data_IF_859651661777
#
_entry.id   IF_859651661777
#
_cell.length_a   1.000
_cell.length_b   1.000
_cell.length_c   1.000
_cell.angle_alpha   90.00
_cell.angle_beta   90.00
_cell.angle_gamma   90.00
#
_symmetry.space_group_name_H-M   'P 1'
#
loop_
_entity.id
_entity.type
_entity.pdbx_description
1 polymer ?
#
# COMPACT_ATOMS: atom_id res chain seq x y z
N UNK A 1 5.85 -16.75 9.80
CA UNK A 1 5.34 -16.40 8.50
C UNK A 1 5.89 -16.88 7.51
N UNK A 2 5.62 -17.22 6.90
CA UNK A 2 5.70 -18.26 5.14
C UNK A 2 4.59 -17.18 4.84
N UNK A 3 5.37 -16.80 3.58
CA UNK A 3 4.86 -15.53 2.15
C UNK A 3 5.55 -16.27 1.06
N UNK A 4 4.37 -16.56 0.34
CA UNK A 4 4.87 -16.90 -1.28
C UNK A 4 5.06 -15.31 -1.93
N UNK A 5 6.72 -15.79 -2.70
CA UNK A 5 7.31 -15.20 -3.80
C UNK A 5 6.59 -15.37 -4.92
N UNK A 6 6.66 -14.60 -5.42
CA UNK A 6 6.24 -14.71 -7.29
C UNK A 6 7.07 -14.29 -8.05
N UNK A 7 7.95 -13.16 -7.58
CA UNK A 7 9.27 -13.09 -8.36
C UNK A 7 10.16 -12.35 -7.54
N UNK A 8 11.50 -12.31 -7.98
CA UNK A 8 12.45 -11.87 -7.37
C UNK A 8 13.86 -11.54 -8.42
N UNK A 9 14.29 -10.47 -7.94
CA UNK A 9 15.50 -10.17 -8.67
C UNK A 9 16.44 -9.41 -7.95
N UNK A 10 17.38 -8.90 -8.57
CA UNK A 10 18.88 -7.90 -7.44
C UNK A 10 18.14 -6.67 -6.83
N UNK A 11 17.00 -6.29 -7.81
CA UNK A 11 16.89 -4.87 -6.70
C UNK A 11 15.02 -5.02 -6.35
N UNK A 12 14.30 -6.40 -7.12
CA UNK A 12 12.97 -6.01 -6.37
C UNK A 12 12.49 -7.18 -5.83
N UNK A 13 11.47 -7.28 -5.07
CA UNK A 13 10.63 -8.49 -4.38
C UNK A 13 9.26 -7.94 -4.71
N UNK A 14 8.32 -9.59 -5.20
CA UNK A 14 7.32 -9.04 -5.91
C UNK A 14 6.59 -10.76 -4.58
N UNK A 15 5.93 -10.17 -3.49
CA UNK A 15 5.23 -11.40 -3.14
C UNK A 15 4.03 -11.13 -3.17
N UNK A 16 3.07 -13.10 -2.75
CA UNK A 16 1.21 -12.56 -2.17
C UNK A 16 1.20 -12.40 -0.49
N UNK A 17 0.99 -10.97 -0.70
CA UNK A 17 1.00 -11.00 0.60
C UNK A 17 -0.38 -11.14 1.13
N UNK A 18 -0.40 -11.93 1.92
CA UNK A 18 -1.86 -12.34 2.67
C UNK A 18 -2.72 -11.52 2.93
N UNK A 19 -4.00 -12.01 2.96
CA UNK A 19 -5.29 -11.43 4.12
C UNK A 19 -4.33 -10.91 5.91
N UNK A 20 -5.39 -10.26 6.61
CA UNK A 20 -5.10 -10.21 7.64
C UNK A 20 -3.56 -9.56 7.85
N UNK A 21 -2.62 -9.02 7.34
CA UNK A 21 -1.48 -8.82 7.58
C UNK A 21 -1.05 -7.52 7.26
N UNK A 22 -0.73 -6.25 8.31
CA UNK A 22 -0.47 -5.12 7.91
C UNK A 22 1.01 -5.10 7.13
N UNK A 23 1.23 -3.99 6.19
CA UNK A 23 2.23 -4.09 5.64
C UNK A 23 3.46 -3.24 6.12
N UNK A 24 3.11 -2.50 7.28
CA UNK A 24 4.19 -1.40 8.44
C UNK A 24 3.29 -1.46 9.41
N UNK A 25 4.08 -1.36 10.62
CA UNK A 25 3.85 -0.96 12.06
C UNK A 25 2.88 0.47 12.03
N UNK A 26 1.69 -0.23 12.70
CA UNK A 26 1.14 1.62 13.26
C UNK A 26 1.36 2.07 14.33
N UNK A 27 2.35 1.86 15.18
CA UNK A 27 3.21 2.33 16.16
C UNK A 27 2.10 1.67 17.61
N UNK A 28 1.22 0.63 17.55
CA UNK A 28 0.12 0.69 18.53
C UNK A 28 -0.22 -0.72 18.54
N UNK A 29 -0.02 -1.65 17.29
CA UNK A 29 0.11 -3.20 17.42
C UNK A 29 1.43 -4.19 17.80
N UNK A 30 1.64 -5.26 18.52
CA UNK A 30 2.84 -5.76 18.32
C UNK A 30 2.46 -6.92 16.99
N UNK A 31 2.14 -6.78 15.98
CA UNK A 31 1.89 -7.46 15.13
C UNK A 31 3.24 -7.64 14.48
N UNK A 32 3.60 -8.99 13.81
CA UNK A 32 4.61 -9.47 12.59
C UNK A 32 3.85 -8.50 11.03
N UNK A 33 4.42 -7.23 11.10
CA UNK A 33 4.46 -7.02 9.75
C UNK A 33 4.67 -7.60 7.83
N UNK A 34 4.99 -7.11 7.13
CA UNK A 34 5.26 -7.64 5.77
C UNK A 34 7.09 -6.63 6.12
N UNK A 35 7.05 -5.22 6.60
CA UNK A 35 8.36 -5.00 6.81
C UNK A 35 9.32 -5.79 7.50
N UNK A 36 8.41 -5.80 8.70
CA UNK A 36 9.62 -6.87 9.93
C UNK A 36 9.78 -8.38 9.13
N UNK A 37 8.99 -8.82 8.30
CA UNK A 37 9.91 -9.98 7.67
C UNK A 37 10.45 -9.71 6.22
N UNK A 38 10.21 -8.54 5.65
CA UNK A 38 11.44 -8.40 4.68
C UNK A 38 12.59 -7.81 4.99
N UNK A 39 12.83 -7.44 6.63
CA UNK A 39 13.92 -6.92 6.84
C UNK A 39 14.34 -8.20 7.51
N UNK A 40 13.41 -9.17 8.43
CA UNK A 40 14.65 -10.36 8.51
C UNK A 40 15.28 -10.98 7.16
N UNK A 41 14.56 -11.50 6.36
CA UNK A 41 14.72 -12.23 5.40
C UNK A 41 15.64 -11.34 4.35
N UNK A 42 15.77 -9.65 4.35
CA UNK A 42 16.76 -9.12 3.43
C UNK A 42 16.94 -8.02 4.56
N UNK A 43 18.38 -8.85 5.08
CA UNK A 43 18.80 -7.57 6.41
C UNK A 43 19.65 -6.15 5.67
N UNK A 44 20.20 -6.45 4.64
CA UNK A 44 20.85 -5.70 3.73
C UNK A 44 20.18 -4.54 3.33
N UNK A 45 18.95 -5.12 3.16
CA UNK A 45 17.21 -3.61 2.74
C UNK A 45 17.23 -3.36 3.92
N UNK A 46 17.72 -2.86 5.17
CA UNK A 46 16.65 -2.38 6.03
C UNK A 46 16.97 -0.94 6.15
N UNK A 47 18.03 -0.33 5.44
CA UNK A 47 18.17 1.27 5.07
C UNK A 47 17.81 1.73 4.15
N UNK A 48 16.91 0.62 3.04
CA UNK A 48 16.35 1.40 2.25
C UNK A 48 15.00 1.49 2.00
N UNK A 49 15.00 3.34 1.26
CA UNK A 49 13.61 3.83 1.63
C UNK A 49 13.85 5.15 2.82
N UNK A 50 12.61 5.64 3.11
CA UNK A 50 12.43 6.59 3.68
C UNK A 50 12.02 6.32 4.68
N UNK A 51 12.67 7.17 5.94
CA UNK A 51 11.57 7.03 7.06
C UNK A 51 10.11 8.09 7.26
N UNK A 52 9.40 7.84 8.16
CA UNK A 52 8.62 8.91 8.32
C UNK A 52 8.46 9.10 9.95
N UNK A 53 8.30 10.50 9.69
CA UNK A 53 8.28 10.93 11.40
C UNK A 53 6.47 10.49 12.12
N UNK A 54 6.17 10.26 12.82
CA UNK A 54 4.84 10.03 13.65
C UNK A 54 4.91 10.38 15.06
N UNK A 55 4.05 11.36 15.73
CA UNK A 55 4.50 12.04 16.88
C UNK A 55 6.10 12.35 17.39
N UNK A 56 6.53 13.09 17.00
CA UNK A 56 8.29 13.20 16.70
C UNK A 56 8.68 11.97 16.71
N UNK A 57 8.51 10.91 16.58
CA UNK A 57 9.34 9.12 16.03
C UNK A 57 9.88 8.95 15.20
N UNK A 58 10.73 8.42 14.40
CA UNK A 58 11.29 8.02 13.46
C UNK A 58 10.65 6.78 13.42
N UNK A 59 10.02 6.18 12.06
CA UNK A 59 9.71 5.13 11.50
C UNK A 59 10.13 4.87 10.42
N UNK A 60 10.76 3.76 10.33
CA UNK A 60 11.60 3.03 9.49
C UNK A 60 10.58 2.28 8.50
N UNK A 61 10.38 2.77 7.32
CA UNK A 61 10.18 1.57 6.33
C UNK A 61 10.72 1.21 5.33
N UNK A 62 11.55 -0.12 5.07
CA UNK A 62 12.41 -0.37 4.98
C UNK A 62 11.98 -0.87 3.10
N UNK A 63 12.26 -0.62 2.33
CA UNK A 63 12.26 -1.20 0.86
C UNK A 63 11.00 -1.01 0.94
N UNK A 64 9.91 -0.16 1.16
CA UNK A 64 8.27 -0.02 0.76
C UNK A 64 8.09 0.94 0.44
N UNK A 65 7.66 0.91 -1.08
CA UNK A 65 7.35 2.36 -1.71
C UNK A 65 5.72 1.99 -2.18
N UNK A 66 5.36 1.02 -1.56
CA UNK A 66 3.41 1.18 -1.94
C UNK A 66 2.91 0.16 -0.89
N UNK A 67 1.51 0.55 -0.49
CA UNK A 67 1.42 -0.57 0.18
C UNK A 67 -0.32 -1.16 0.30
N UNK A 68 -0.72 -2.46 0.33
CA UNK A 68 -1.93 -2.60 0.65
C UNK A 68 -2.35 -3.02 2.13
N UNK A 69 -3.88 -2.74 2.37
CA UNK A 69 -4.48 -2.58 3.57
C UNK A 69 -4.30 -4.01 4.12
N UNK A 70 -4.52 -3.88 5.76
CA UNK A 70 -4.92 -5.23 6.60
C UNK A 70 -5.05 -6.43 5.65
N UNK A 71 -6.53 -6.24 5.27
CA UNK A 71 -7.41 -7.57 5.01
C UNK A 71 -7.34 -7.03 3.22
N UNK A 72 -6.59 -6.58 2.62
CA UNK A 72 -6.49 -6.85 1.28
C UNK A 72 -5.26 -7.78 0.76
N UNK A 73 -5.68 -8.82 0.03
CA UNK A 73 -4.51 -10.19 -0.21
C UNK A 73 -3.87 -9.49 -1.81
N UNK A 74 -2.93 -9.86 -2.10
CA UNK A 74 -2.58 -9.96 -3.34
C UNK A 74 -0.66 -9.55 -3.49
N UNK A 75 -0.59 -8.38 -4.64
CA UNK A 75 1.00 -8.50 -5.49
C UNK A 75 1.25 -7.40 -4.60
N UNK A 76 2.60 -7.61 -3.69
CA UNK A 76 3.01 -6.30 -3.20
C UNK A 76 4.33 -6.35 -3.40
N UNK A 77 4.90 -5.01 -3.79
CA UNK A 77 6.27 -5.03 -4.11
C UNK A 77 6.98 -4.83 -2.78
N UNK A 78 8.25 -5.20 -3.16
CA UNK A 78 9.71 -4.98 -1.65
C UNK A 78 10.75 -4.73 -2.44
N UNK A 79 11.63 -3.64 -2.31
CA UNK A 79 12.91 -3.07 -3.00
C UNK A 79 14.00 -3.31 -2.19
N UNK A 80 15.28 -3.91 -2.56
CA UNK A 80 16.29 -4.32 -2.32
C UNK A 80 17.26 -3.29 -1.99
N UNK A 81 17.51 -2.11 -3.13
CA UNK A 81 18.36 -1.45 -2.96
C UNK A 81 17.39 0.13 -3.18
N UNK A 82 18.75 1.56 -2.76
CA UNK A 82 17.97 2.70 -2.68
C UNK A 82 17.67 3.31 -3.96
N UNK A 83 18.31 2.75 -4.94
CA UNK A 83 18.40 3.43 -6.35
C UNK A 83 17.36 2.55 -7.41
N UNK A 84 16.66 1.76 -7.01
CA UNK A 84 15.30 1.16 -7.01
C UNK A 84 13.94 1.52 -6.71
N UNK A 85 14.84 2.06 -5.16
CA UNK A 85 13.33 2.44 -4.62
C UNK A 85 13.30 4.17 -5.00
N UNK A 86 13.72 4.63 -5.08
CA UNK A 86 13.84 5.92 -5.90
C UNK A 86 13.11 5.93 -6.97
N UNK A 87 13.58 5.32 -8.57
CA UNK A 87 12.20 4.60 -9.29
C UNK A 87 11.10 4.57 -9.41
N UNK A 88 11.35 3.57 -8.09
CA UNK A 88 9.95 2.48 -8.30
C UNK A 88 8.86 4.19 -7.54
N UNK A 89 9.34 4.71 -6.57
CA UNK A 89 8.50 5.52 -6.02
C UNK A 89 8.29 6.45 -7.11
N UNK A 90 9.23 7.16 -7.74
CA UNK A 90 8.83 8.14 -9.13
C UNK A 90 7.72 7.80 -10.08
N UNK A 91 7.64 5.99 -10.13
CA UNK A 91 6.49 5.38 -11.39
C UNK A 91 5.21 5.40 -10.15
N UNK A 92 4.99 5.25 -8.84
CA UNK A 92 4.15 5.17 -8.33
C UNK A 92 3.24 6.66 -8.32
N UNK A 93 4.46 7.59 -8.04
CA UNK A 93 3.73 8.93 -8.17
C UNK A 93 3.82 9.88 -9.31
N UNK A 94 4.05 9.10 -10.29
CA UNK A 94 3.42 9.43 -11.66
C UNK A 94 2.59 8.93 -11.98
N UNK A 95 2.04 7.73 -11.37
CA UNK A 95 1.23 6.60 -11.94
C UNK A 95 1.14 5.41 -13.08
N UNK A 96 2.26 5.51 -13.08
CA UNK A 96 3.11 4.72 -13.97
C UNK A 96 2.58 3.30 -14.55
N UNK A 97 2.53 2.43 -12.53
CA UNK A 97 2.43 1.45 -12.44
C UNK A 97 1.15 0.72 -12.51
N UNK A 98 0.16 -0.01 -13.00
CA UNK A 98 -0.78 -0.07 -13.76
C UNK A 98 -0.94 -1.48 -13.06
N UNK A 99 -1.87 -1.04 -11.80
CA UNK A 99 -3.09 -1.84 -10.84
C UNK A 99 -3.93 -2.53 -11.09
N UNK A 100 -4.14 -3.91 -10.73
CA UNK A 100 -5.28 -4.48 -11.37
C UNK A 100 -5.87 -4.67 -10.05
N UNK A 101 -7.14 -5.24 -9.55
CA UNK A 101 -7.91 -5.64 -8.30
C UNK A 101 -9.13 -6.46 -8.57
N UNK A 102 -8.88 -7.66 -8.32
CA UNK A 102 -10.46 -8.50 -8.39
C UNK A 102 -11.21 -8.62 -6.90
N UNK A 103 -12.23 -8.03 -7.16
CA UNK A 103 -13.18 -8.02 -5.95
C UNK A 103 -14.55 -7.95 -6.50
N UNK A 104 -15.01 -8.75 -5.21
CA UNK A 104 -17.09 -9.18 -4.74
C UNK A 104 -17.16 -8.00 -4.25
N UNK A 105 -18.28 -7.94 -4.75
CA UNK A 105 -19.49 -6.61 -4.03
C UNK A 105 -20.31 -7.03 -4.52
N UNK A 106 -21.08 -6.21 -3.65
CA UNK A 106 -22.54 -6.90 -2.57
C UNK A 106 -23.45 -5.80 -3.57
N UNK A 107 -25.04 -6.59 -4.31
CA UNK A 107 -26.10 -5.75 -5.17
C UNK A 107 -25.36 -6.06 -6.30
N UNK A 108 -26.04 -5.04 -7.78
CA UNK A 108 -25.94 -5.59 -8.81
C UNK A 108 -25.29 -3.95 -9.22
N UNK A 109 -23.96 -3.87 -10.11
CA UNK A 109 -23.68 -2.71 -10.95
C UNK A 109 -24.25 -2.78 -12.16
N UNK A 110 -24.77 -1.11 -12.26
CA UNK A 110 -25.96 -0.94 -12.96
C UNK A 110 -24.91 -0.89 -14.60
N UNK A 111 -23.92 -0.98 -14.56
CA UNK A 111 -22.91 -1.22 -16.26
C UNK A 111 -21.49 -2.21 -15.82
N UNK A 112 -21.41 -2.68 -16.94
CA UNK A 112 -20.60 -3.38 -16.85
C UNK A 112 -18.90 -3.22 -16.65
N UNK A 113 -19.07 -1.59 -17.30
CA UNK A 113 -17.70 -0.80 -17.14
C UNK A 113 -17.73 0.39 -16.64
N UNK A 114 -17.08 1.08 -15.74
CA UNK A 114 -17.32 2.65 -15.53
C UNK A 114 -16.60 2.93 -14.84
N UNK A 115 -16.23 4.96 -14.38
CA UNK A 115 -14.86 5.28 -13.96
C UNK A 115 -15.67 5.81 -12.60
N UNK A 116 -15.16 5.48 -11.62
CA UNK A 116 -15.57 6.31 -10.35
C UNK A 116 -14.13 7.45 -9.96
N UNK A 117 -14.40 8.84 -10.29
CA UNK A 117 -13.97 9.79 -10.26
C UNK A 117 -14.54 10.53 -8.98
N UNK A 118 -13.83 10.57 -7.71
CA UNK A 118 -14.25 11.29 -6.27
C UNK A 118 -12.97 11.02 -5.60
N UNK A 119 -12.81 12.49 -5.29
CA UNK A 119 -11.56 13.06 -4.22
C UNK A 119 -11.75 12.71 -2.76
N UNK A 120 -10.77 11.95 -2.56
CA UNK A 120 -10.97 11.35 -0.64
C UNK A 120 -10.14 12.03 0.43
N UNK A 121 -11.06 12.42 1.26
CA UNK A 121 -10.26 13.43 2.40
C UNK A 121 -10.45 12.45 3.93
N UNK A 122 -9.86 12.95 4.59
CA UNK A 122 -10.37 12.11 6.16
C UNK A 122 -12.08 12.61 6.65
N UNK A 123 -11.99 11.46 7.28
CA UNK A 123 -13.21 12.10 7.90
C UNK A 123 -13.61 12.69 9.16
N UNK A 124 -14.44 13.28 9.28
CA UNK A 124 -14.54 14.38 10.32
C UNK A 124 -14.89 13.95 11.55
N UNK A 125 -15.25 12.72 11.77
CA UNK A 125 -16.25 11.53 13.32
C UNK A 125 -15.27 10.74 13.43
N UNK A 126 -14.18 10.52 12.65
CA UNK A 126 -13.21 9.04 13.02
C UNK A 126 -11.85 9.20 12.10
N UNK A 127 -10.87 9.45 12.69
CA UNK A 127 -9.66 9.44 12.01
C UNK A 127 -9.45 9.06 10.91
N UNK A 128 -9.64 6.88 11.74
CA UNK A 128 -9.35 6.20 10.72
C UNK A 128 -10.27 6.02 9.96
N UNK A 129 -11.43 6.75 9.30
CA UNK A 129 -11.75 6.56 8.00
C UNK A 129 -11.07 7.51 6.96
N UNK A 130 -11.64 7.10 5.61
CA UNK A 130 -11.54 8.33 4.84
C UNK A 130 -12.90 7.89 4.44
N UNK A 131 -13.03 9.49 3.37
CA UNK A 131 -14.80 9.95 2.52
C UNK A 131 -14.13 9.82 1.71
N UNK A 132 -15.28 9.72 0.62
CA UNK A 132 -15.28 10.49 -0.63
C UNK A 132 -16.23 11.39 -1.03
N UNK A 133 -15.95 12.20 -1.24
CA UNK A 133 -16.66 13.71 -1.39
C UNK A 133 -17.62 14.43 -0.16
N UNK A 134 -19.35 14.36 0.38
CA UNK A 134 -19.30 15.34 1.43
C UNK A 134 -19.20 14.25 2.87
N UNK A 135 -18.48 15.46 3.66
CA UNK A 135 -18.05 14.82 4.56
C UNK A 135 -16.30 15.30 4.58
N UNK A 136 -16.04 14.77 4.15
CA UNK A 136 -14.60 14.75 3.86
C UNK A 136 -13.90 15.72 4.43
N UNK A 137 -12.64 15.91 5.28
CA UNK A 137 -12.17 17.32 5.57
C UNK A 137 -10.40 17.12 5.43
N UNK A 138 -10.00 17.74 5.59
CA UNK A 138 -8.55 18.36 5.12
C UNK A 138 -7.64 18.28 3.70
N UNK A 139 -6.86 18.02 3.29
CA UNK A 139 -6.14 18.06 2.03
C UNK A 139 -7.14 16.81 1.26
N UNK A 140 -8.08 17.09 0.31
CA UNK A 140 -8.84 16.70 -0.29
C UNK A 140 -7.77 16.12 -1.73
N UNK A 141 -7.87 14.71 -1.66
CA UNK A 141 -6.73 13.55 -2.84
C UNK A 141 -7.81 13.32 -4.21
N UNK A 142 -7.17 13.69 -5.23
CA UNK A 142 -8.10 12.98 -6.32
C UNK A 142 -7.63 11.61 -6.60
N UNK A 143 -8.93 10.80 -6.44
CA UNK A 143 -9.09 9.55 -6.70
C UNK A 143 -9.87 9.10 -7.62
N UNK A 144 -9.55 8.08 -8.53
CA UNK A 144 -9.81 7.48 -9.95
C UNK A 144 -9.60 6.30 -10.18
N UNK A 145 -10.68 5.48 -10.30
CA UNK A 145 -10.71 4.29 -9.97
C UNK A 145 -11.35 3.60 -11.31
N UNK A 146 -11.06 3.20 -12.39
CA UNK A 146 -12.02 2.05 -13.50
C UNK A 146 -12.21 0.73 -13.06
N UNK A 147 -13.17 0.49 -13.34
CA UNK A 147 -13.78 -0.97 -13.48
C UNK A 147 -14.18 -2.05 -14.32
N UNK A 148 -14.38 -3.13 -14.49
CA UNK A 148 -15.03 -4.30 -15.51
C UNK A 148 -16.13 -5.32 -14.28
N UNK A 149 -16.78 -5.35 -14.58
CA UNK A 149 -17.75 -6.90 -14.16
C UNK A 149 -17.54 -8.29 -14.56
#
# INVERSE_FOLDING_TARGET
MKIKILYEDKDILAIDKPSGISVHPDGRTKEITISDWFVKNYPKAKNVGESIFVDGKEIKRPGIVHRLDKETSGVLLLVKNQKAYEFLKNQFKSREIKKVYNAVVLGSMKDDRGTIRKSIGRSGNDFRKRLAGRGARGELREAVTEYTV
#
